data_IF_474114153118
#
_entry.id   IF_474114153118
#
_cell.length_a   1.000
_cell.length_b   1.000
_cell.length_c   1.000
_cell.angle_alpha   90.00
_cell.angle_beta   90.00
_cell.angle_gamma   90.00
#
_symmetry.space_group_name_H-M   'P 1'
#
loop_
_entity.id
_entity.type
_entity.pdbx_description
1 polymer ?
#
# COMPACT_ATOMS: atom_id res chain seq x y z
N UNK A 1 -17.73 1.64 -15.70
CA UNK A 1 -17.02 1.05 -16.56
C UNK A 1 -18.08 2.25 -17.35
N UNK A 2 -17.38 3.27 -18.03
CA UNK A 2 -17.90 4.05 -18.65
C UNK A 2 -18.00 4.12 -20.09
N UNK A 3 -19.42 4.10 -20.42
CA UNK A 3 -19.59 3.46 -21.61
C UNK A 3 -18.86 4.59 -23.15
N UNK A 4 -18.73 4.21 -23.89
CA UNK A 4 -17.93 5.06 -24.80
C UNK A 4 -19.09 5.95 -25.40
N UNK A 5 -18.52 7.59 -25.53
CA UNK A 5 -19.71 8.10 -26.46
C UNK A 5 -20.06 7.99 -27.71
N UNK A 6 -21.24 8.34 -27.83
CA UNK A 6 -21.70 7.67 -29.14
C UNK A 6 -20.66 8.30 -30.78
N UNK A 7 -20.59 9.56 -30.08
CA UNK A 7 -19.68 10.66 -30.84
C UNK A 7 -18.60 10.21 -31.28
N UNK A 8 -18.13 9.42 -30.49
CA UNK A 8 -16.55 9.11 -30.37
C UNK A 8 -15.83 7.99 -31.72
N UNK A 9 -16.99 7.35 -31.81
CA UNK A 9 -17.47 5.61 -32.50
C UNK A 9 -18.16 6.10 -33.71
N UNK A 10 -17.92 7.40 -34.20
CA UNK A 10 -18.59 7.32 -35.44
C UNK A 10 -17.07 7.33 -36.74
N UNK A 11 -17.42 6.76 -37.60
CA UNK A 11 -16.39 6.02 -38.56
C UNK A 11 -15.66 6.88 -39.55
N UNK A 12 -16.95 8.50 -39.75
CA UNK A 12 -16.57 9.12 -40.42
C UNK A 12 -15.21 10.38 -39.62
N UNK A 13 -15.51 10.29 -38.42
CA UNK A 13 -15.18 10.82 -36.58
C UNK A 13 -13.59 10.23 -36.97
N UNK A 14 -13.65 9.51 -37.25
CA UNK A 14 -12.04 8.33 -36.84
C UNK A 14 -10.84 8.74 -37.15
N UNK A 15 -11.31 9.91 -38.67
CA UNK A 15 -9.84 10.17 -39.16
C UNK A 15 -9.66 11.66 -38.61
N UNK A 16 -10.79 12.46 -38.53
CA UNK A 16 -10.90 13.64 -37.82
C UNK A 16 -10.11 13.82 -36.03
N UNK A 17 -10.19 12.37 -35.43
CA UNK A 17 -9.73 12.62 -34.01
C UNK A 17 -8.12 11.95 -34.16
N UNK A 18 -7.23 11.93 -35.43
CA UNK A 18 -6.24 11.36 -35.34
C UNK A 18 -5.38 12.91 -35.21
N UNK A 19 -4.31 12.94 -34.14
CA UNK A 19 -3.54 14.35 -34.02
C UNK A 19 -2.89 14.95 -35.17
N UNK A 20 -2.55 14.04 -35.97
CA UNK A 20 -1.88 14.53 -37.55
C UNK A 20 -2.68 14.67 -38.55
N UNK A 21 -4.22 14.61 -37.96
CA UNK A 21 -4.88 15.00 -39.31
C UNK A 21 -4.69 16.22 -40.52
N UNK A 22 -4.37 15.71 -41.57
CA UNK A 22 -4.33 17.13 -42.54
C UNK A 22 -5.79 16.30 -43.53
N UNK A 23 -5.99 17.89 -43.47
CA UNK A 23 -7.26 18.02 -44.49
C UNK A 23 -7.13 17.77 -45.60
N UNK A 24 -5.78 17.79 -46.39
CA UNK A 24 -5.97 18.02 -48.23
C UNK A 24 -5.46 16.43 -48.24
N UNK A 25 -4.73 15.62 -46.86
CA UNK A 25 -4.73 14.30 -47.60
C UNK A 25 -5.77 13.50 -47.41
N UNK A 26 -6.71 14.16 -46.20
CA UNK A 26 -8.00 13.58 -46.54
C UNK A 26 -8.96 13.41 -47.20
N UNK A 27 -8.87 14.70 -48.06
CA UNK A 27 -9.74 15.30 -49.45
C UNK A 27 -9.39 13.71 -50.24
N UNK A 28 -7.52 13.93 -50.27
CA UNK A 28 -7.11 13.64 -51.64
C UNK A 28 -7.17 11.88 -51.45
N UNK A 29 -7.28 11.36 -50.23
CA UNK A 29 -7.34 9.77 -50.09
C UNK A 29 -8.99 9.68 -50.40
N UNK A 30 -9.94 10.30 -49.73
CA UNK A 30 -11.67 9.67 -49.83
C UNK A 30 -12.09 10.21 -50.98
N UNK A 31 -11.83 10.99 -51.98
CA UNK A 31 -12.51 11.31 -53.45
C UNK A 31 -11.54 10.55 -54.61
N UNK A 32 -12.16 10.12 -55.50
CA UNK A 32 -11.43 9.11 -56.50
C UNK A 32 -10.95 10.43 -57.37
N UNK A 33 -9.88 9.67 -58.30
CA UNK A 33 -8.80 10.20 -59.14
C UNK A 33 -9.53 11.13 -60.55
N UNK A 34 -9.37 12.49 -60.67
CA UNK A 34 -9.96 12.81 -62.06
C UNK A 34 -10.06 11.93 -63.27
N UNK A 35 -10.50 11.67 -64.53
CA UNK A 35 -10.03 11.14 -65.52
C UNK A 35 -9.88 12.16 -66.41
N UNK A 36 -8.93 12.60 -66.50
CA UNK A 36 -7.95 13.91 -67.44
C UNK A 36 -7.23 13.20 -68.52
N UNK A 37 -7.13 11.88 -68.57
CA UNK A 37 -5.88 11.29 -69.70
C UNK A 37 -6.78 10.24 -70.30
N UNK A 38 -6.40 10.40 -72.46
CA UNK A 38 -7.55 9.58 -72.72
C UNK A 38 -6.71 7.68 -72.82
N UNK A 39 -6.23 7.74 -71.40
CA UNK A 39 -5.99 5.69 -71.29
C UNK A 39 -6.43 5.62 -70.02
N UNK A 40 -7.32 4.97 -69.79
CA UNK A 40 -8.15 4.34 -68.97
C UNK A 40 -7.36 3.69 -68.13
N UNK A 41 -7.16 4.31 -67.15
CA UNK A 41 -7.10 3.87 -65.39
C UNK A 41 -8.25 3.30 -65.34
N UNK A 42 -8.26 2.09 -64.48
CA UNK A 42 -9.60 1.39 -64.57
C UNK A 42 -10.35 2.19 -62.99
N UNK A 43 -9.73 2.95 -62.53
CA UNK A 43 -10.37 4.10 -61.76
C UNK A 43 -10.64 5.09 -61.62
N UNK A 44 -10.69 6.01 -62.59
CA UNK A 44 -11.29 6.87 -62.62
C UNK A 44 -12.41 7.81 -63.67
N UNK A 45 -12.90 8.76 -62.27
CA UNK A 45 -14.78 9.29 -62.44
C UNK A 45 -14.66 10.07 -63.03
N UNK A 46 -15.44 10.61 -63.50
CA UNK A 46 -16.40 11.83 -64.17
C UNK A 46 -16.09 13.18 -63.54
N UNK A 47 -15.76 14.18 -64.18
CA UNK A 47 -15.99 15.37 -63.45
C UNK A 47 -17.56 15.62 -62.36
N UNK A 48 -18.37 15.57 -63.39
CA UNK A 48 -19.88 15.43 -62.68
C UNK A 48 -20.47 14.59 -61.65
N UNK A 49 -19.46 13.05 -61.57
CA UNK A 49 -19.74 12.21 -60.62
C UNK A 49 -19.11 12.78 -59.26
N UNK A 50 -17.77 13.42 -59.82
CA UNK A 50 -17.15 13.78 -58.51
C UNK A 50 -17.58 15.18 -57.94
N UNK A 51 -18.43 15.86 -58.62
CA UNK A 51 -18.75 17.01 -57.99
C UNK A 51 -20.02 16.50 -57.32
N UNK A 52 -20.82 15.80 -57.68
CA UNK A 52 -22.20 14.54 -56.93
C UNK A 52 -21.64 14.30 -55.49
N UNK A 53 -20.46 13.60 -55.75
CA UNK A 53 -19.78 13.09 -54.49
C UNK A 53 -19.47 14.24 -53.39
N UNK A 54 -18.58 14.75 -53.62
CA UNK A 54 -17.72 15.98 -53.26
C UNK A 54 -19.51 16.62 -52.53
N UNK A 55 -19.83 17.05 -53.09
CA UNK A 55 -21.49 17.92 -52.64
C UNK A 55 -22.03 16.87 -51.45
N UNK A 56 -22.17 15.96 -51.59
CA UNK A 56 -22.74 14.70 -50.94
C UNK A 56 -21.87 14.64 -49.25
N UNK A 57 -20.29 14.57 -49.55
CA UNK A 57 -19.52 14.76 -48.57
C UNK A 57 -19.54 15.91 -47.91
N UNK A 58 -19.34 17.18 -48.33
CA UNK A 58 -19.91 18.43 -47.87
C UNK A 58 -21.18 18.12 -46.95
N UNK A 59 -22.20 18.01 -47.21
CA UNK A 59 -23.38 17.74 -46.77
C UNK A 59 -23.35 17.03 -45.65
N UNK A 60 -22.80 15.49 -45.57
CA UNK A 60 -22.67 14.67 -44.09
C UNK A 60 -21.76 15.56 -43.42
N UNK A 61 -20.68 16.04 -44.09
CA UNK A 61 -19.70 16.82 -43.00
C UNK A 61 -20.61 18.13 -42.11
N UNK A 62 -21.15 18.62 -42.65
CA UNK A 62 -21.74 19.80 -42.33
C UNK A 62 -23.04 19.33 -41.36
N UNK A 63 -23.60 18.08 -41.35
CA UNK A 63 -24.80 17.94 -40.49
C UNK A 63 -24.22 17.28 -39.34
N UNK A 64 -23.48 16.57 -39.35
CA UNK A 64 -22.43 16.26 -38.13
C UNK A 64 -21.72 17.27 -37.31
N UNK A 65 -21.14 18.44 -38.24
CA UNK A 65 -20.30 19.19 -37.17
C UNK A 65 -21.90 20.52 -36.62
N UNK A 66 -23.12 20.08 -36.94
CA UNK A 66 -23.94 20.87 -36.55
C UNK A 66 -24.41 20.19 -35.36
N UNK A 67 -24.68 18.74 -35.28
CA UNK A 67 -24.73 17.77 -34.52
C UNK A 67 -23.38 18.09 -32.91
N UNK A 68 -22.34 17.94 -33.90
CA UNK A 68 -21.24 18.48 -32.83
C UNK A 68 -21.35 19.64 -31.67
N UNK A 69 -21.73 20.36 -32.65
CA UNK A 69 -22.01 22.04 -31.93
C UNK A 69 -23.16 22.15 -31.03
N UNK A 70 -23.98 21.03 -31.13
CA UNK A 70 -25.26 21.31 -30.53
C UNK A 70 -25.00 20.48 -29.26
N UNK A 71 -23.99 19.23 -29.53
CA UNK A 71 -23.73 18.23 -28.22
C UNK A 71 -22.72 18.91 -27.33
N UNK A 72 -21.79 19.63 -27.85
CA UNK A 72 -20.97 21.21 -26.91
C UNK A 72 -21.73 21.43 -26.32
N UNK A 73 -22.66 21.84 -26.99
CA UNK A 73 -23.37 23.14 -25.96
C UNK A 73 -24.25 22.54 -25.08
N UNK A 74 -25.03 21.66 -25.43
CA UNK A 74 -25.37 20.77 -24.05
C UNK A 74 -25.04 20.51 -23.19
N UNK A 75 -23.26 19.70 -23.55
CA UNK A 75 -22.40 19.30 -22.63
C UNK A 75 -22.14 20.59 -21.53
N UNK A 76 -21.73 21.48 -22.06
CA UNK A 76 -21.40 23.08 -21.40
C UNK A 76 -22.15 23.14 -20.21
N UNK A 77 -23.55 23.08 -20.87
CA UNK A 77 -24.54 23.83 -19.99
C UNK A 77 -24.77 22.68 -19.07
N UNK A 78 -24.82 21.31 -19.30
CA UNK A 78 -25.00 20.58 -17.95
C UNK A 78 -23.62 20.30 -17.45
N UNK A 79 -22.46 20.66 -17.80
CA UNK A 79 -21.29 20.76 -16.67
C UNK A 79 -21.77 22.53 -16.01
N UNK A 80 -22.33 22.71 -16.24
CA UNK A 80 -22.35 24.65 -15.62
C UNK A 80 -23.28 24.41 -15.05
N UNK A 81 -24.86 23.14 -15.16
CA UNK A 81 -25.92 23.24 -13.87
C UNK A 81 -25.38 22.28 -12.58
N UNK A 82 -24.95 21.47 -13.28
CA UNK A 82 -24.25 20.39 -12.68
C UNK A 82 -23.28 20.76 -11.43
N UNK A 83 -21.78 21.11 -11.94
CA UNK A 83 -21.13 22.18 -10.90
C UNK A 83 -21.98 22.98 -9.75
N UNK A 84 -22.82 24.06 -10.78
CA UNK A 84 -23.60 24.34 -9.40
C UNK A 84 -24.43 23.95 -8.14
N UNK A 85 -24.92 22.71 -9.18
CA UNK A 85 -25.84 22.09 -7.85
C UNK A 85 -24.63 20.79 -6.98
N UNK A 86 -23.97 20.94 -7.26
CA UNK A 86 -22.83 19.91 -7.00
C UNK A 86 -22.00 20.67 -5.63
N UNK A 87 -21.87 22.10 -5.73
CA UNK A 87 -21.15 22.94 -5.08
C UNK A 87 -22.22 23.03 -3.77
N UNK A 88 -23.34 23.49 -4.05
CA UNK A 88 -24.61 23.73 -2.81
C UNK A 88 -24.85 22.31 -2.05
N UNK A 89 -24.96 20.82 -3.17
CA UNK A 89 -24.75 19.45 -2.01
C UNK A 89 -23.31 19.53 -1.69
N UNK A 90 -22.04 20.07 -1.87
CA UNK A 90 -20.59 19.79 -0.81
C UNK A 90 -21.07 21.10 0.18
N UNK A 91 -21.58 21.76 0.26
CA UNK A 91 -21.40 22.90 1.18
C UNK A 91 -22.98 22.32 2.16
N UNK A 92 -23.75 21.55 1.73
CA UNK A 92 -25.05 21.35 2.90
C UNK A 92 -24.31 20.01 3.18
N UNK A 93 -23.66 19.17 2.58
CA UNK A 93 -22.59 17.79 3.19
C UNK A 93 -21.90 18.42 4.10
N UNK A 94 -21.21 19.55 4.10
CA UNK A 94 -20.50 19.78 5.27
C UNK A 94 -21.03 20.39 6.62
N UNK A 95 -21.93 21.43 5.54
CA UNK A 95 -22.52 21.75 7.49
C UNK A 95 -23.43 20.46 8.09
N UNK A 96 -23.90 19.27 7.56
CA UNK A 96 -24.17 18.07 7.71
C UNK A 96 -23.08 17.67 9.25
N UNK A 97 -21.58 17.37 8.55
CA UNK A 97 -20.89 17.25 8.96
C UNK A 97 -20.64 17.54 10.38
N UNK A 98 -20.00 18.95 9.85
CA UNK A 98 -20.11 19.97 11.15
C UNK A 98 -21.01 19.47 12.36
N UNK A 99 -22.48 19.22 11.91
CA UNK A 99 -23.57 19.43 12.69
C UNK A 99 -23.45 18.27 13.27
N UNK A 100 -23.15 17.22 12.75
CA UNK A 100 -22.93 15.68 13.25
C UNK A 100 -21.61 15.41 14.75
N UNK A 101 -20.44 16.71 13.91
CA UNK A 101 -19.11 16.39 15.01
C UNK A 101 -19.60 17.12 16.21
N UNK A 102 -20.39 18.30 15.90
CA UNK A 102 -20.25 18.97 17.27
C UNK A 102 -21.77 18.36 17.83
N UNK A 103 -22.34 17.65 17.77
CA UNK A 103 -23.37 16.78 18.17
C UNK A 103 -22.69 15.59 19.04
N UNK A 104 -21.59 15.19 18.77
CA UNK A 104 -21.11 14.44 18.80
C UNK A 104 -19.75 14.93 19.86
N UNK A 105 -19.15 15.73 19.60
CA UNK A 105 -18.07 16.29 20.48
C UNK A 105 -18.55 17.24 21.69
N UNK A 106 -19.70 17.92 21.46
CA UNK A 106 -20.39 18.77 22.53
C UNK A 106 -21.45 17.74 23.61
N UNK A 107 -22.23 16.93 22.83
CA UNK A 107 -23.42 16.13 23.67
C UNK A 107 -22.87 15.10 23.89
N UNK A 108 -22.63 14.06 22.67
CA UNK A 108 -22.67 12.47 22.74
C UNK A 108 -21.60 12.02 24.10
N UNK A 109 -20.36 13.23 23.34
CA UNK A 109 -18.62 12.80 23.98
C UNK A 109 -19.10 12.62 25.92
N UNK A 110 -19.38 13.71 26.16
CA UNK A 110 -19.70 13.49 27.83
C UNK A 110 -20.40 12.53 28.53
N UNK A 111 -21.15 12.57 27.41
CA UNK A 111 -22.39 11.31 28.10
C UNK A 111 -21.60 10.16 27.37
N UNK A 112 -20.59 9.37 27.23
CA UNK A 112 -19.92 8.27 26.82
C UNK A 112 -19.04 8.64 27.63
N UNK A 113 -18.37 9.75 28.19
CA UNK A 113 -17.65 9.18 29.18
C UNK A 113 -18.67 8.84 30.66
N UNK A 114 -19.46 9.25 30.60
CA UNK A 114 -19.85 8.97 32.23
C UNK A 114 -20.35 7.11 32.16
N UNK A 115 -20.02 6.64 31.23
CA UNK A 115 -19.99 5.59 31.06
C UNK A 115 -18.72 4.85 30.60
N UNK A 116 -17.48 5.61 30.90
CA UNK A 116 -16.49 4.82 31.00
C UNK A 116 -16.15 4.80 32.36
N UNK A 117 -15.39 3.66 33.27
CA UNK A 117 -15.31 3.71 34.71
C UNK A 117 -13.86 4.61 34.07
N UNK A 118 -13.82 5.43 35.07
CA UNK A 118 -12.49 6.24 35.81
C UNK A 118 -11.29 5.22 35.96
N UNK A 119 -10.45 5.62 35.47
CA UNK A 119 -9.36 4.25 35.95
C UNK A 119 -8.84 4.67 37.18
N UNK A 120 -8.77 3.33 37.48
CA UNK A 120 -8.29 2.48 38.51
C UNK A 120 -7.16 3.22 39.02
N UNK A 121 -7.59 4.57 39.96
CA UNK A 121 -6.08 4.63 40.50
C UNK A 121 -6.66 3.60 42.03
N UNK A 122 -5.68 2.37 41.94
CA UNK A 122 -6.06 1.27 43.16
C UNK A 122 -5.21 0.20 42.37
N UNK A 123 -4.17 -0.14 42.20
CA UNK A 123 -3.55 -1.81 42.31
C UNK A 123 -2.34 -1.29 42.14
N UNK A 124 -1.19 -1.43 43.01
CA UNK A 124 0.10 -2.00 43.41
C UNK A 124 -0.28 -3.47 43.77
N UNK A 125 -0.18 -4.25 42.89
CA UNK A 125 0.74 -5.92 42.84
C UNK A 125 0.91 -6.19 41.91
N UNK A 126 2.50 -6.28 42.17
CA UNK A 126 2.81 -7.46 41.12
C UNK A 126 2.65 -8.95 41.62
N UNK A 127 2.50 -9.94 40.47
CA UNK A 127 2.59 -11.16 40.63
C UNK A 127 1.71 -12.13 40.49
N UNK A 128 0.88 -12.53 39.54
CA UNK A 128 1.31 -14.03 39.29
C UNK A 128 0.67 -14.43 38.36
N UNK A 129 1.57 -14.72 36.93
CA UNK A 129 1.56 -15.81 35.82
C UNK A 129 0.60 -17.16 36.38
N UNK A 130 -0.49 -17.40 35.86
CA UNK A 130 -0.35 -18.41 34.65
C UNK A 130 -1.88 -18.86 34.16
N UNK A 131 -1.54 -18.90 32.83
CA UNK A 131 -2.16 -20.44 31.95
C UNK A 131 -3.59 -20.09 32.31
N UNK A 132 -4.65 -19.35 32.32
CA UNK A 132 -6.71 -19.96 31.92
C UNK A 132 -7.22 -18.96 31.31
N UNK A 133 -6.20 -17.78 30.62
CA UNK A 133 -7.39 -16.33 29.97
C UNK A 133 -7.31 -16.68 28.33
N UNK A 134 -7.49 -18.15 27.83
CA UNK A 134 -8.22 -18.08 26.62
C UNK A 134 -9.35 -18.41 26.45
N UNK A 135 -10.15 -19.05 27.74
CA UNK A 135 -11.94 -19.14 27.34
C UNK A 135 -12.35 -17.89 28.10
N UNK A 136 -11.56 -17.40 29.09
CA UNK A 136 -12.51 -16.28 29.85
C UNK A 136 -12.55 -14.96 29.40
N UNK A 137 -11.75 -14.56 28.48
CA UNK A 137 -12.11 -13.43 27.82
C UNK A 137 -13.31 -13.40 27.08
N UNK A 138 -14.05 -14.43 26.31
CA UNK A 138 -15.53 -14.36 25.27
C UNK A 138 -16.18 -14.64 26.46
N UNK A 139 -16.08 -14.87 27.85
CA UNK A 139 -16.89 -15.12 28.94
C UNK A 139 -17.68 -13.95 29.35
N UNK A 140 -16.56 -13.10 29.32
CA UNK A 140 -16.70 -11.14 29.74
C UNK A 140 -17.51 -10.26 28.83
N UNK A 141 -17.71 -10.94 27.64
CA UNK A 141 -18.19 -9.95 26.24
C UNK A 141 -19.86 -10.70 26.33
N UNK A 142 -20.30 -11.73 27.26
CA UNK A 142 -21.75 -11.55 27.34
C UNK A 142 -22.18 -11.77 28.88
N UNK A 143 -22.06 -10.39 29.51
CA UNK A 143 -22.98 -10.08 30.40
C UNK A 143 -24.40 -10.35 30.43
N UNK A 144 -25.37 -10.84 31.13
CA UNK A 144 -26.86 -11.71 30.67
C UNK A 144 -27.72 -10.59 30.46
N UNK A 145 -27.22 -9.40 30.16
CA UNK A 145 -28.19 -8.17 30.53
C UNK A 145 -28.04 -7.46 29.72
N UNK A 146 -27.42 -7.07 28.55
CA UNK A 146 -26.74 -6.46 27.56
C UNK A 146 -27.34 -6.70 26.35
N UNK A 147 -28.04 -5.24 25.64
CA UNK A 147 -28.45 -4.74 24.42
C UNK A 147 -27.48 -6.00 23.36
N UNK A 148 -27.90 -6.46 22.65
CA UNK A 148 -27.14 -6.98 21.32
C UNK A 148 -25.97 -6.35 20.53
N UNK A 149 -26.11 -5.33 20.07
CA UNK A 149 -25.45 -4.25 19.80
C UNK A 149 -24.21 -3.55 20.91
N UNK A 150 -23.93 -3.93 22.18
CA UNK A 150 -23.18 -3.92 22.66
C UNK A 150 -22.39 -4.84 22.24
N UNK A 151 -22.48 -5.71 22.80
CA UNK A 151 -22.15 -7.17 22.76
C UNK A 151 -21.51 -7.13 21.00
N UNK A 152 -22.24 -7.17 20.04
CA UNK A 152 -21.16 -6.44 18.88
C UNK A 152 -20.05 -5.81 19.45
N UNK A 153 -20.04 -4.52 19.70
CA UNK A 153 -19.12 -3.56 19.69
C UNK A 153 -18.29 -4.02 20.35
N UNK A 154 -18.42 -4.88 21.65
CA UNK A 154 -16.72 -5.27 22.28
C UNK A 154 -16.64 -6.32 21.74
N UNK A 155 -16.81 -7.29 20.50
CA UNK A 155 -16.52 -7.61 19.80
C UNK A 155 -15.56 -7.89 18.90
N UNK A 156 -15.84 -6.45 18.17
CA UNK A 156 -15.67 -5.90 17.33
C UNK A 156 -14.11 -5.06 17.82
N UNK A 157 -14.18 -4.05 19.20
CA UNK A 157 -12.72 -3.77 19.39
C UNK A 157 -12.24 -4.99 20.04
N UNK A 158 -12.10 -5.93 20.17
CA UNK A 158 -11.24 -7.07 20.37
C UNK A 158 -11.10 -7.54 19.00
N UNK A 159 -11.86 -8.00 18.40
CA UNK A 159 -11.11 -8.16 17.19
C UNK A 159 -10.21 -7.51 16.37
N UNK A 160 -10.30 -5.51 16.41
CA UNK A 160 -9.76 -4.87 15.59
C UNK A 160 -8.26 -5.04 16.96
N UNK A 161 -8.62 -5.21 18.11
CA UNK A 161 -7.25 -4.99 18.60
C UNK A 161 -6.26 -6.23 18.37
N UNK A 162 -7.49 -7.50 18.31
CA UNK A 162 -6.18 -8.35 17.70
C UNK A 162 -5.75 -8.34 16.28
N UNK A 163 -6.19 -7.84 15.78
CA UNK A 163 -5.91 -7.94 14.24
C UNK A 163 -4.26 -6.75 14.44
N UNK A 164 -4.70 -5.57 14.81
CA UNK A 164 -3.93 -4.61 15.24
C UNK A 164 -2.35 -5.21 15.63
N UNK A 165 -2.69 -6.54 16.72
CA UNK A 165 -1.55 -7.18 17.19
C UNK A 165 -0.67 -7.73 16.30
N UNK A 166 -1.77 -8.54 15.26
CA UNK A 166 -1.37 -9.52 14.38
C UNK A 166 -0.06 -8.93 13.37
N UNK A 167 -1.13 -7.40 13.06
CA UNK A 167 0.00 -6.54 11.83
C UNK A 167 1.13 -6.24 12.28
N UNK A 168 1.20 -5.57 13.65
CA UNK A 168 2.58 -5.59 13.80
C UNK A 168 3.34 -6.52 14.30
N UNK A 169 3.20 -7.82 14.76
CA UNK A 169 3.69 -9.07 14.59
C UNK A 169 4.34 -9.55 13.68
N UNK A 170 3.35 -9.40 12.66
CA UNK A 170 3.68 -9.81 10.89
C UNK A 170 4.49 -8.79 10.40
N UNK A 171 4.08 -7.65 10.96
CA UNK A 171 5.09 -5.73 10.51
C UNK A 171 6.72 -6.19 10.67
N UNK A 172 6.54 -6.42 12.09
CA UNK A 172 8.02 -6.81 12.67
C UNK A 172 8.46 -8.23 12.24
N UNK A 173 7.91 -9.10 11.91
CA UNK A 173 8.64 -9.95 10.78
C UNK A 173 8.46 -10.20 9.41
N UNK A 174 8.24 -9.22 9.05
CA UNK A 174 8.10 -8.84 6.95
C UNK A 174 9.45 -8.16 7.21
N UNK A 175 9.94 -7.35 8.42
CA UNK A 175 11.01 -6.38 8.06
C UNK A 175 12.27 -7.00 8.77
N UNK A 176 12.21 -7.98 9.03
CA UNK A 176 13.16 -9.00 9.03
C UNK A 176 13.67 -9.87 7.40
N UNK A 177 14.68 -9.19 6.75
CA UNK A 177 14.80 -9.63 5.51
C UNK A 177 15.71 -11.19 5.44
N UNK A 178 15.43 -12.43 5.32
CA UNK A 178 16.23 -13.49 5.05
C UNK A 178 16.92 -13.30 3.60
N UNK A 179 18.15 -13.87 3.65
CA UNK A 179 19.01 -13.62 2.33
C UNK A 179 18.15 -15.24 1.88
N UNK A 180 17.59 -15.00 0.28
CA UNK A 180 17.38 -16.49 -0.38
C UNK A 180 18.11 -17.49 -0.12
N UNK A 181 17.89 -18.58 0.27
CA UNK A 181 18.60 -19.93 0.51
C UNK A 181 17.43 -20.31 -0.71
N UNK A 182 18.14 -20.73 -1.97
CA UNK A 182 17.66 -21.40 -3.05
C UNK A 182 16.95 -22.75 -2.82
N UNK A 183 15.49 -22.21 -2.78
CA UNK A 183 14.55 -23.22 -3.14
C UNK A 183 13.74 -23.02 -3.78
N UNK A 184 13.60 -22.10 -4.84
CA UNK A 184 12.63 -21.94 -5.64
C UNK A 184 13.00 -21.29 -6.99
N UNK A 185 13.41 -22.59 -7.79
CA UNK A 185 14.36 -22.74 -8.88
C UNK A 185 12.85 -22.44 -10.25
N UNK A 186 12.02 -21.98 -10.26
CA UNK A 186 10.91 -22.28 -11.59
C UNK A 186 10.84 -20.89 -12.36
N UNK A 187 11.42 -19.48 -11.96
CA UNK A 187 11.12 -18.70 -13.00
C UNK A 187 12.30 -17.66 -13.88
N UNK A 188 13.08 -18.65 -14.70
CA UNK A 188 14.03 -18.26 -15.16
C UNK A 188 13.80 -17.74 -17.04
N UNK A 189 14.22 -16.08 -16.54
CA UNK A 189 14.16 -15.47 -17.43
C UNK A 189 15.34 -14.21 -16.73
N UNK A 190 16.25 -13.96 -17.36
CA UNK A 190 17.49 -12.95 -16.97
C UNK A 190 17.36 -12.08 -15.53
N UNK A 191 17.95 -12.81 -14.91
CA UNK A 191 18.29 -12.02 -13.42
C UNK A 191 19.76 -11.83 -13.24
N UNK A 192 20.16 -10.44 -13.29
CA UNK A 192 21.50 -10.18 -12.66
C UNK A 192 22.08 -10.38 -11.61
N UNK A 193 23.45 -10.34 -11.03
CA UNK A 193 23.74 -11.20 -9.76
C UNK A 193 23.31 -10.37 -8.82
N UNK A 194 22.70 -11.10 -7.42
CA UNK A 194 22.51 -10.66 -6.24
C UNK A 194 20.81 -10.09 -6.54
N UNK A 195 19.45 -10.52 -6.32
CA UNK A 195 18.54 -10.13 -5.78
C UNK A 195 18.62 -8.58 -5.41
N UNK A 196 17.70 -7.52 -5.10
CA UNK A 196 17.85 -6.38 -4.54
C UNK A 196 17.22 -6.99 -2.96
N UNK A 197 16.75 -7.88 -2.85
CA UNK A 197 16.29 -7.96 -1.59
C UNK A 197 17.35 -9.20 -0.80
N UNK A 198 18.47 -9.61 -1.68
CA UNK A 198 19.54 -10.44 -1.25
C UNK A 198 20.45 -9.27 -0.62
N UNK A 199 20.58 -8.33 -1.18
CA UNK A 199 21.57 -7.02 -0.80
C UNK A 199 21.45 -6.59 0.53
N UNK A 200 19.13 -6.35 0.38
CA UNK A 200 18.84 -6.11 1.59
C UNK A 200 18.69 -6.80 2.72
N UNK A 201 18.48 -7.90 2.55
CA UNK A 201 19.01 -9.13 3.89
C UNK A 201 20.19 -8.93 4.31
N UNK A 202 21.51 -8.87 3.63
CA UNK A 202 22.82 -8.80 4.03
C UNK A 202 23.02 -7.63 4.96
N UNK A 203 22.43 -6.24 4.00
CA UNK A 203 23.19 -5.06 5.03
C UNK A 203 21.85 -5.18 6.24
N UNK A 204 20.80 -5.33 5.88
CA UNK A 204 19.81 -5.90 7.72
C UNK A 204 20.83 -6.69 8.74
N UNK A 205 21.50 -7.84 8.11
CA UNK A 205 22.01 -8.82 9.07
C UNK A 205 23.35 -7.88 9.52
N UNK A 206 24.03 -7.11 8.69
CA UNK A 206 25.38 -6.47 8.73
C UNK A 206 24.94 -5.56 10.17
N UNK A 207 23.86 -4.74 9.80
CA UNK A 207 23.96 -3.61 10.54
C UNK A 207 23.61 -3.93 11.67
N UNK A 208 22.66 -5.48 12.14
CA UNK A 208 21.95 -5.42 13.74
C UNK A 208 23.37 -6.31 14.27
N UNK A 209 24.42 -7.13 13.25
CA UNK A 209 25.14 -7.36 13.96
C UNK A 209 26.34 -6.27 14.99
N UNK A 210 26.68 -5.44 13.90
CA UNK A 210 27.06 -3.81 13.97
C UNK A 210 26.27 -3.35 15.71
N UNK A 211 25.13 -3.23 15.36
CA UNK A 211 24.42 -2.68 16.63
C UNK A 211 24.51 -3.82 18.04
N UNK A 212 24.70 -4.89 18.02
CA UNK A 212 24.78 -5.60 18.92
C UNK A 212 26.17 -5.89 19.85
N UNK A 213 27.27 -5.80 18.39
CA UNK A 213 28.58 -5.45 18.78
C UNK A 213 28.76 -4.01 19.67
N UNK A 214 28.50 -3.24 19.20
CA UNK A 214 28.29 -1.77 19.88
C UNK A 214 27.56 -1.42 21.23
N UNK A 215 27.07 -2.28 21.73
CA UNK A 215 25.97 -2.61 22.56
C UNK A 215 26.69 -3.19 23.30
N UNK A 216 27.40 -4.60 22.88
CA UNK A 216 28.52 -5.54 24.15
C UNK A 216 29.58 -4.45 24.41
N UNK A 217 30.10 -3.40 23.11
CA UNK A 217 31.56 -3.17 23.84
C UNK A 217 31.12 -1.77 24.99
N UNK A 218 30.19 -0.94 24.63
CA UNK A 218 29.68 -0.33 25.29
C UNK A 218 28.90 -0.80 26.91
N UNK A 219 28.67 -2.27 27.13
CA UNK A 219 28.79 -2.62 28.20
C UNK A 219 27.19 -2.63 28.69
N UNK A 220 26.15 -2.77 27.67
CA UNK A 220 25.14 -3.03 28.13
C UNK A 220 24.52 -4.53 27.73
N UNK A 221 25.52 -5.40 27.91
CA UNK A 221 25.26 -7.08 27.12
C UNK A 221 23.81 -7.12 27.55
N UNK A 222 22.64 -6.89 28.85
CA UNK A 222 21.36 -7.17 28.95
C UNK A 222 20.90 -6.78 27.67
N UNK A 223 20.97 -5.28 27.09
CA UNK A 223 20.55 -4.75 26.00
C UNK A 223 20.44 -5.54 24.67
N UNK A 224 21.95 -5.97 24.82
CA UNK A 224 22.13 -6.92 23.15
C UNK A 224 21.25 -8.74 23.10
N UNK A 225 21.51 -9.48 24.53
CA UNK A 225 20.68 -9.62 24.76
C UNK A 225 19.35 -9.81 24.60
N UNK A 226 18.52 -9.05 25.16
CA UNK A 226 17.09 -8.53 25.12
C UNK A 226 16.80 -8.42 23.60
N UNK A 227 17.38 -7.99 23.05
CA UNK A 227 17.20 -8.05 21.73
C UNK A 227 17.37 -8.92 20.51
N UNK A 228 18.04 -9.65 21.15
CA UNK A 228 17.84 -11.68 20.16
C UNK A 228 16.92 -12.16 20.83
N UNK A 229 16.68 -11.59 21.62
CA UNK A 229 15.30 -12.45 22.38
C UNK A 229 13.82 -12.28 22.18
N UNK A 230 14.20 -11.08 21.54
CA UNK A 230 13.02 -10.16 20.99
C UNK A 230 12.97 -10.61 19.30
N UNK A 231 14.00 -11.53 18.73
CA UNK A 231 14.10 -11.71 17.74
C UNK A 231 14.02 -13.49 17.45
N UNK A 232 14.08 -13.80 18.56
CA UNK A 232 13.79 -15.52 18.72
C UNK A 232 12.09 -15.11 19.08
N UNK A 233 11.49 -14.48 19.95
CA UNK A 233 9.96 -14.25 19.81
C UNK A 233 9.57 -14.07 18.79
N UNK A 234 9.94 -13.62 17.27
CA UNK A 234 9.42 -13.36 16.09
C UNK A 234 9.19 -14.92 15.42
N UNK A 235 10.21 -15.82 15.42
CA UNK A 235 10.11 -17.37 15.17
C UNK A 235 8.87 -17.79 15.28
N UNK A 236 8.18 -17.68 16.02
CA UNK A 236 6.70 -18.12 15.97
C UNK A 236 5.90 -18.34 14.86
N UNK A 237 6.08 -17.18 14.21
CA UNK A 237 5.90 -17.05 12.67
C UNK A 237 5.90 -17.86 11.63
N UNK A 238 7.81 -18.58 11.19
CA UNK A 238 7.73 -19.04 10.62
C UNK A 238 7.94 -20.66 10.87
N UNK A 239 6.82 -20.59 12.14
CA UNK A 239 7.06 -22.52 12.38
C UNK A 239 6.34 -23.03 11.52
N UNK A 240 6.91 -23.99 11.05
CA UNK A 240 6.72 -24.88 10.01
C UNK A 240 6.62 -24.28 8.22
N UNK A 241 7.44 -22.99 8.05
CA UNK A 241 7.95 -22.72 7.11
C UNK A 241 9.45 -22.88 6.25
N UNK A 242 9.21 -23.11 5.38
CA UNK A 242 10.39 -22.63 4.54
C UNK A 242 12.17 -22.32 5.20
N UNK A 243 11.47 -21.19 5.90
CA UNK A 243 12.30 -20.90 6.18
C UNK A 243 13.25 -20.38 7.57
N UNK A 244 12.18 -21.07 8.74
CA UNK A 244 12.25 -22.00 9.95
C UNK A 244 13.91 -22.12 10.28
N UNK A 245 14.53 -23.15 9.63
CA UNK A 245 15.76 -23.75 9.94
C UNK A 245 16.88 -22.10 9.22
N UNK A 246 17.01 -21.62 8.72
CA UNK A 246 17.51 -20.71 8.22
C UNK A 246 17.88 -19.44 9.22
N UNK A 247 16.41 -19.08 9.41
CA UNK A 247 16.42 -17.96 10.73
C UNK A 247 17.01 -18.22 12.10
N UNK A 248 16.47 -19.82 12.40
CA UNK A 248 17.11 -20.07 13.54
C UNK A 248 18.61 -20.58 13.63
N UNK A 249 19.45 -20.79 12.83
CA UNK A 249 20.73 -20.55 12.58
C UNK A 249 21.15 -19.11 12.86
N UNK A 250 20.31 -18.38 12.24
CA UNK A 250 21.26 -16.99 12.07
C UNK A 250 20.74 -16.02 13.88
N UNK A 251 20.15 -16.62 14.42
CA UNK A 251 19.96 -16.38 15.08
C UNK A 251 20.76 -17.34 16.45
N UNK A 252 21.04 -18.39 16.55
CA UNK A 252 21.69 -18.66 17.23
C UNK A 252 23.60 -18.43 17.12
N UNK A 253 23.91 -18.09 15.14
CA UNK A 253 24.99 -17.67 14.96
C UNK A 253 25.12 -15.98 15.75
N UNK A 254 24.54 -15.36 15.83
CA UNK A 254 24.29 -13.96 16.86
C UNK A 254 24.37 -14.01 18.06
N UNK A 255 23.68 -15.08 19.01
CA UNK A 255 23.57 -15.48 20.31
C UNK A 255 25.39 -15.74 20.31
N UNK A 256 26.15 -16.89 19.89
CA UNK A 256 27.31 -16.89 19.69
C UNK A 256 28.26 -15.70 19.71
N UNK A 257 27.72 -15.10 18.47
CA UNK A 257 28.96 -13.43 18.46
C UNK A 257 29.00 -12.94 19.70
N UNK A 258 27.74 -12.61 20.22
CA UNK A 258 27.96 -12.01 21.76
C UNK A 258 28.01 -12.65 22.41
N UNK A 259 28.16 -14.01 22.69
CA UNK A 259 28.95 -14.60 23.97
C UNK A 259 29.93 -14.55 24.00
N UNK A 260 30.48 -14.87 22.55
CA UNK A 260 32.15 -14.32 22.37
C UNK A 260 32.77 -12.93 22.55
N UNK A 261 31.84 -11.79 22.15
CA UNK A 261 32.52 -10.62 22.65
C UNK A 261 32.43 -10.35 23.62
N UNK A 262 31.43 -11.05 24.59
CA UNK A 262 31.58 -10.27 26.12
C UNK A 262 32.11 -11.28 27.18
N UNK A 263 32.82 -12.24 26.39
CA UNK A 263 33.87 -13.33 26.81
C UNK A 263 35.24 -12.51 26.73
N UNK A 264 35.19 -12.18 25.64
CA UNK A 264 37.27 -11.51 25.63
C UNK A 264 37.14 -9.64 25.75
N UNK A 265 35.73 -9.30 26.01
CA UNK A 265 35.88 -8.37 27.26
C UNK A 265 35.95 -8.25 28.08
N UNK A 266 35.58 -9.34 28.95
CA UNK A 266 35.76 -9.96 30.26
C UNK A 266 37.15 -10.07 30.43
N UNK A 267 37.96 -10.79 29.60
CA UNK A 267 39.04 -11.83 29.25
C UNK A 267 39.71 -10.17 28.91
N UNK A 268 39.96 -9.12 28.57
CA UNK A 268 40.60 -7.97 28.83
C UNK A 268 40.82 -7.41 30.00
N UNK A 269 39.72 -6.98 30.35
CA UNK A 269 39.71 -6.06 31.65
C UNK A 269 39.77 -7.17 32.64
N UNK A 270 40.39 -8.44 32.59
CA UNK A 270 40.59 -9.28 33.96
C UNK A 270 42.05 -9.09 33.51
N UNK A 271 42.66 -8.93 32.32
CA UNK A 271 44.38 -8.49 32.18
C UNK A 271 44.61 -7.36 32.46
N UNK A 272 43.97 -6.65 32.11
CA UNK A 272 44.09 -4.99 32.38
C UNK A 272 44.30 -5.07 33.37
N UNK A 273 43.44 -5.37 34.73
CA UNK A 273 43.32 -5.59 36.36
C UNK A 273 44.58 -6.04 37.00
N UNK A 274 45.26 -7.03 36.11
CA UNK A 274 46.06 -8.04 36.55
C UNK A 274 47.52 -7.09 36.31
N UNK A 275 47.52 -6.23 35.29
CA UNK A 275 48.74 -5.43 34.94
C UNK A 275 49.13 -4.12 35.39
N UNK A 276 47.37 -3.98 36.27
CA UNK A 276 47.63 -2.47 36.88
C UNK A 276 48.23 -3.29 38.73
N UNK A 277 47.98 -4.14 38.75
CA UNK A 277 48.06 -5.01 40.30
C UNK A 277 49.52 -5.59 39.96
N UNK A 278 50.28 -5.87 39.29
CA UNK A 278 51.67 -6.20 39.07
C UNK A 278 52.48 -4.85 38.57
N UNK A 279 52.27 -3.67 38.19
CA UNK A 279 52.85 -2.44 37.74
C UNK A 279 52.92 -1.20 39.37
N UNK A 280 52.36 -1.69 40.40
CA UNK A 280 52.41 -1.31 41.83
C UNK A 280 53.46 -1.31 42.70
N UNK A 281 53.74 -2.89 42.36
CA UNK A 281 55.27 -3.97 43.19
C UNK A 281 56.46 -3.71 42.33
N UNK A 282 56.83 -2.66 41.66
CA UNK A 282 58.16 -2.37 40.93
C UNK A 282 58.77 -0.94 40.95
#
# INVERSE_FOLDING_TARGET
MATPTPHLTDPILASFLQPSFDPAAYLNSTLPPLSSTPKPSQNATSLANLSSETQSLLATLNAQATRLTNTLTQLTDDILRTGSRLAYQVDVLRGESTALNDTFSERLQPEIDLFVPPPSEDVDAEETLDQQEQEGAFKLLLTPNEPAHIARLRLLTHVRARLDSVIRVFGSAIAWPTPATSSHSFISVSAPPSSEADIKAKEYAEGLRAELAEAVVAGDEEGAYAKVEELRGLMGVWKGTAEERSRDKFISDLVKMVEDMVHDRDGTQAQDDQAYLTGIYT
#
